data_IF_789510568105
#
_entry.id   IF_789510568105
#
_cell.length_a   1.000
_cell.length_b   1.000
_cell.length_c   1.000
_cell.angle_alpha   90.00
_cell.angle_beta   90.00
_cell.angle_gamma   90.00
#
_symmetry.space_group_name_H-M   'P 1'
#
loop_
_entity.id
_entity.type
_entity.pdbx_description
1 polymer ?
#
# COMPACT_ATOMS: atom_id res chain seq x y z
N UNK A 1 -33.68 -23.60 -30.11
CA UNK A 1 -32.71 -23.32 -28.58
C UNK A 1 -31.68 -23.74 -28.59
N UNK A 2 -31.20 -24.90 -29.04
CA UNK A 2 -29.52 -24.92 -29.11
C UNK A 2 -28.64 -24.56 -29.97
N UNK A 3 -28.96 -24.04 -30.66
CA UNK A 3 -28.28 -22.99 -31.85
C UNK A 3 -28.15 -21.90 -30.95
N UNK A 4 -29.22 -20.69 -31.04
CA UNK A 4 -28.84 -19.49 -30.14
C UNK A 4 -28.34 -20.03 -29.13
N UNK A 5 -27.87 -20.82 -27.86
CA UNK A 5 -27.32 -21.17 -26.72
C UNK A 5 -25.50 -21.00 -27.45
N UNK A 6 -25.56 -22.01 -28.61
CA UNK A 6 -23.44 -21.70 -28.47
C UNK A 6 -23.94 -20.05 -29.55
N UNK A 7 -24.52 -19.56 -30.19
CA UNK A 7 -23.63 -18.36 -30.38
C UNK A 7 -23.96 -16.91 -29.23
N UNK A 8 -24.95 -17.30 -28.22
CA UNK A 8 -24.78 -16.49 -27.22
C UNK A 8 -23.26 -16.66 -25.99
N UNK A 9 -22.94 -18.12 -26.45
CA UNK A 9 -21.70 -18.21 -25.21
C UNK A 9 -20.47 -18.08 -26.53
N UNK A 10 -20.52 -18.21 -27.88
CA UNK A 10 -19.37 -17.74 -28.46
C UNK A 10 -19.17 -15.88 -28.66
N UNK A 11 -20.40 -14.86 -28.39
CA UNK A 11 -20.97 -14.06 -28.45
C UNK A 11 -19.66 -13.65 -27.25
N UNK A 12 -19.75 -14.04 -26.01
CA UNK A 12 -19.42 -13.85 -24.47
C UNK A 12 -18.31 -13.99 -24.58
N UNK A 13 -17.43 -15.18 -24.89
CA UNK A 13 -16.41 -15.44 -25.09
C UNK A 13 -15.10 -14.48 -26.03
N UNK A 14 -16.03 -14.29 -26.95
CA UNK A 14 -15.39 -12.94 -27.82
C UNK A 14 -15.65 -11.80 -26.83
N UNK A 15 -16.01 -11.31 -26.33
CA UNK A 15 -16.53 -9.93 -25.42
C UNK A 15 -15.00 -10.11 -24.55
N UNK A 16 -15.34 -11.46 -23.81
CA UNK A 16 -14.21 -11.19 -22.66
C UNK A 16 -12.72 -11.32 -23.49
N UNK A 17 -12.74 -12.07 -24.36
CA UNK A 17 -11.29 -11.88 -24.85
C UNK A 17 -11.05 -10.34 -25.64
N UNK A 18 -12.36 -10.02 -26.28
CA UNK A 18 -11.91 -8.26 -26.22
C UNK A 18 -11.20 -7.46 -25.26
N UNK A 19 -12.12 -7.63 -24.19
CA UNK A 19 -11.74 -7.04 -22.83
C UNK A 19 -10.79 -7.34 -22.20
N UNK A 20 -10.51 -8.37 -22.11
CA UNK A 20 -8.64 -8.69 -22.01
C UNK A 20 -7.88 -8.04 -23.27
N UNK A 21 -7.61 -8.34 -24.04
CA UNK A 21 -6.92 -7.64 -25.21
C UNK A 21 -6.91 -6.14 -24.85
N UNK A 22 -7.73 -5.23 -24.71
CA UNK A 22 -7.91 -4.12 -24.10
C UNK A 22 -7.34 -3.73 -22.85
N UNK A 23 -7.49 -4.68 -21.86
CA UNK A 23 -7.05 -4.43 -20.90
C UNK A 23 -5.52 -4.53 -20.72
N UNK A 24 -4.99 -5.43 -21.64
CA UNK A 24 -3.61 -5.86 -22.21
C UNK A 24 -2.90 -4.42 -22.49
N UNK A 25 -3.39 -4.08 -23.63
CA UNK A 25 -3.37 -2.75 -24.03
C UNK A 25 -3.15 -1.76 -23.29
N UNK A 26 -3.81 -1.21 -22.64
CA UNK A 26 -4.14 -0.15 -21.46
C UNK A 26 -3.23 -0.89 -20.17
N UNK A 27 -3.04 -1.88 -19.79
CA UNK A 27 -1.92 -2.03 -18.83
C UNK A 27 -0.16 -1.98 -19.27
N UNK A 28 -0.19 -1.91 -20.68
CA UNK A 28 1.58 -2.25 -21.29
C UNK A 28 2.15 -1.35 -20.71
N UNK A 29 1.92 -0.08 -19.94
CA UNK A 29 2.72 0.79 -19.69
C UNK A 29 2.65 1.36 -18.51
N UNK A 30 1.43 0.72 -17.79
CA UNK A 30 2.09 0.97 -16.23
C UNK A 30 2.83 0.73 -15.37
N UNK A 31 2.93 1.57 -14.61
CA UNK A 31 4.13 1.12 -13.57
C UNK A 31 4.03 -0.60 -12.53
N UNK A 32 1.94 -0.39 -12.40
CA UNK A 32 1.49 -1.50 -11.60
C UNK A 32 0.77 -1.81 -11.99
N UNK A 33 0.12 -3.40 -12.79
CA UNK A 33 -0.83 -3.62 -12.91
C UNK A 33 -2.12 -3.71 -12.53
N UNK A 34 -3.19 -2.51 -12.67
CA UNK A 34 -4.17 -2.36 -12.60
C UNK A 34 -5.20 -3.86 -13.19
N UNK A 35 -5.62 -4.70 -12.29
CA UNK A 35 -7.07 -5.39 -13.28
C UNK A 35 -7.92 -4.98 -12.93
N UNK A 36 -9.42 -5.77 -13.83
CA UNK A 36 -10.63 -4.75 -14.00
C UNK A 36 -11.49 -5.39 -12.61
N UNK A 37 -11.22 -6.23 -11.74
CA UNK A 37 -12.05 -6.76 -10.84
C UNK A 37 -10.95 -6.50 -9.52
N UNK A 38 -10.39 -6.62 -9.61
CA UNK A 38 -9.40 -7.11 -8.38
C UNK A 38 -8.19 -6.00 -8.40
N UNK A 39 -8.07 -4.96 -8.98
CA UNK A 39 -7.50 -4.04 -8.77
C UNK A 39 -5.68 -4.08 -8.88
N UNK A 40 -5.00 -3.73 -8.41
CA UNK A 40 -3.69 -3.40 -7.99
C UNK A 40 -3.02 -5.05 -7.20
N UNK A 41 -4.19 -5.19 -6.40
CA UNK A 41 -3.98 -6.23 -5.33
C UNK A 41 -3.18 -7.45 -5.65
N UNK A 42 -3.21 -8.19 -6.88
CA UNK A 42 -2.49 -9.59 -6.78
C UNK A 42 -1.06 -9.58 -7.25
N UNK A 43 -0.64 -7.91 -7.72
CA UNK A 43 0.43 -7.59 -7.61
C UNK A 43 1.53 -7.41 -6.68
N UNK A 44 0.46 -6.71 -5.47
CA UNK A 44 0.64 -6.53 -3.90
C UNK A 44 1.25 -7.99 -3.40
N UNK A 45 0.40 -8.98 -3.48
CA UNK A 45 0.01 -10.17 -2.75
C UNK A 45 1.62 -10.97 -3.34
N UNK A 46 1.57 -10.70 -4.48
CA UNK A 46 2.72 -11.52 -5.14
C UNK A 46 4.08 -10.97 -4.76
N UNK A 47 4.44 -9.89 -4.19
CA UNK A 47 5.82 -9.28 -3.66
C UNK A 47 5.63 -9.06 -2.24
N UNK A 48 4.61 -9.59 -1.29
CA UNK A 48 4.12 -9.11 -0.04
C UNK A 48 5.65 -9.79 1.25
N UNK A 49 6.44 -11.20 0.28
CA UNK A 49 8.01 -11.09 0.96
C UNK A 49 8.47 -10.30 0.99
N UNK A 50 8.41 -9.27 -0.25
CA UNK A 50 9.45 -8.01 -0.31
C UNK A 50 8.55 -6.52 -0.62
N UNK A 51 7.50 -6.46 0.00
CA UNK A 51 6.96 -5.17 0.25
C UNK A 51 7.06 -4.31 0.45
N UNK A 52 8.12 -4.10 0.90
CA UNK A 52 9.19 -2.71 1.67
C UNK A 52 9.32 -1.94 0.02
N UNK A 53 10.27 -2.61 -0.24
CA UNK A 53 11.39 -3.07 -1.43
C UNK A 53 10.50 -2.69 -2.87
N UNK A 54 9.88 -3.88 -2.90
CA UNK A 54 8.60 -3.28 -3.94
C UNK A 54 7.80 -2.08 -4.35
N UNK A 55 7.51 -1.76 -2.95
CA UNK A 55 6.60 -0.25 -2.59
C UNK A 55 7.65 1.17 -3.00
N UNK A 56 8.93 0.86 -2.66
CA UNK A 56 9.76 1.68 -2.88
C UNK A 56 10.30 1.85 -4.33
N UNK A 57 10.42 0.48 -4.98
CA UNK A 57 10.53 0.85 -5.85
C UNK A 57 9.40 1.49 -7.15
N UNK A 58 8.28 1.29 -7.09
CA UNK A 58 7.15 1.81 -7.64
C UNK A 58 7.01 3.16 -7.10
N UNK A 59 7.23 3.71 -6.26
CA UNK A 59 7.12 5.08 -5.51
C UNK A 59 8.43 5.57 -6.65
N UNK A 60 9.68 5.29 -6.23
CA UNK A 60 10.57 5.81 -7.17
C UNK A 60 10.10 6.00 -8.77
N UNK A 61 9.80 5.34 -9.16
CA UNK A 61 9.24 5.20 -10.58
C UNK A 61 7.75 6.41 -10.38
N UNK A 62 7.18 6.21 -9.75
CA UNK A 62 5.75 7.36 -9.77
C UNK A 62 5.98 9.05 -9.11
N UNK A 63 7.74 8.76 -9.18
CA UNK A 63 7.99 10.61 -8.41
C UNK A 63 7.31 10.77 -7.27
N UNK A 64 7.62 9.91 -6.09
CA UNK A 64 7.54 9.31 -4.79
C UNK A 64 5.91 9.53 -4.21
N UNK A 65 4.48 9.81 -4.93
CA UNK A 65 3.60 9.49 -5.13
C UNK A 65 2.72 8.16 -5.67
N UNK A 66 2.00 7.19 -5.35
CA UNK A 66 1.36 6.63 -6.02
C UNK A 66 -0.23 5.92 -5.55
N UNK A 67 -1.21 6.00 -6.10
CA UNK A 67 -2.42 5.68 -6.22
C UNK A 67 -2.11 4.16 -6.62
N UNK A 68 -2.97 3.27 -5.08
CA UNK A 68 -3.50 2.15 -4.95
C UNK A 68 -4.77 1.71 -5.25
N UNK A 69 -5.36 0.86 -6.07
CA UNK A 69 -6.55 0.95 -6.43
C UNK A 69 -7.09 -0.77 -6.07
N UNK A 70 -7.66 -0.34 -5.07
CA UNK A 70 -7.75 -2.83 -4.61
C UNK A 70 -8.92 -2.61 -5.51
N UNK A 71 -9.68 -4.10 -5.32
CA UNK A 71 -10.80 -4.53 -5.68
C UNK A 71 -12.18 -3.69 -5.72
N UNK A 72 -13.02 -3.63 -7.02
CA UNK A 72 -13.94 -2.24 -7.35
C UNK A 72 -14.58 -2.71 -6.06
N UNK A 73 -15.14 -3.69 -5.60
CA UNK A 73 -15.94 -4.04 -4.36
C UNK A 73 -16.06 -3.86 -3.41
N UNK A 74 -14.22 -3.74 -2.87
CA UNK A 74 -14.04 -3.56 -1.38
C UNK A 74 -13.86 -1.74 -0.80
N UNK A 75 -13.60 -0.84 -1.74
CA UNK A 75 -13.51 0.56 -1.49
C UNK A 75 -11.67 0.87 -0.63
N UNK A 76 -11.57 0.10 -1.36
CA UNK A 76 -10.20 -0.36 -0.93
C UNK A 76 -8.70 0.14 -1.76
N UNK A 77 -9.07 1.70 -1.62
CA UNK A 77 -7.90 2.35 -2.06
C UNK A 77 -7.33 3.42 -1.36
N UNK A 78 -6.12 3.13 -1.66
CA UNK A 78 -4.93 3.96 -0.80
C UNK A 78 -3.93 4.67 -1.60
N UNK A 79 -3.22 5.89 -1.20
CA UNK A 79 -2.16 6.86 -1.50
C UNK A 79 -1.01 6.32 -0.46
N UNK A 80 -0.12 6.29 -1.58
CA UNK A 80 1.14 5.91 -0.81
C UNK A 80 2.19 7.05 -1.28
N UNK A 81 2.80 7.54 -0.24
CA UNK A 81 3.51 8.88 -0.46
C UNK A 81 4.75 8.97 0.34
N UNK A 82 5.73 9.41 -0.34
CA UNK A 82 7.06 9.12 0.02
C UNK A 82 7.65 10.94 0.34
N UNK A 83 6.98 11.89 -0.26
CA UNK A 83 6.94 13.02 -0.59
C UNK A 83 6.80 13.78 0.48
N UNK A 84 8.30 14.09 1.33
CA UNK A 84 8.35 14.72 2.70
C UNK A 84 6.81 15.83 3.05
N UNK A 85 6.91 16.57 2.09
CA UNK A 85 5.76 17.34 2.14
C UNK A 85 4.55 17.00 2.41
N UNK A 86 3.88 16.05 1.71
CA UNK A 86 2.69 15.21 2.24
C UNK A 86 2.90 14.16 3.01
N UNK A 87 4.09 14.05 3.71
CA UNK A 87 4.00 13.40 4.93
C UNK A 87 4.00 14.24 6.50
N UNK A 88 4.53 15.12 5.73
CA UNK A 88 4.37 16.20 7.52
C UNK A 88 2.87 16.87 7.37
N UNK A 89 2.36 17.16 6.53
CA UNK A 89 0.92 17.29 6.05
C UNK A 89 0.28 16.27 6.64
N UNK A 90 0.08 15.52 6.59
CA UNK A 90 -0.65 14.40 6.85
C UNK A 90 -0.51 13.82 8.27
N UNK A 91 1.21 13.87 8.78
CA UNK A 91 1.49 13.17 10.02
C UNK A 91 1.64 14.54 11.16
N UNK A 92 1.76 15.60 10.71
CA UNK A 92 1.60 16.58 11.94
C UNK A 92 0.80 18.00 11.74
N UNK A 93 0.66 18.70 10.27
CA UNK A 93 0.07 19.82 10.59
C UNK A 93 -1.45 20.11 10.00
N UNK A 94 -2.11 18.48 9.60
CA UNK A 94 -3.36 18.38 9.27
C UNK A 94 -4.08 17.11 9.89
N UNK A 95 -3.38 16.64 10.66
CA UNK A 95 -3.53 14.88 11.02
C UNK A 95 -4.78 14.57 11.71
N UNK A 96 -5.50 15.58 12.29
CA UNK A 96 -7.01 15.32 12.44
C UNK A 96 -7.82 15.69 11.18
N UNK A 97 -7.58 15.39 10.49
CA UNK A 97 -8.68 15.64 9.11
C UNK A 97 -8.39 14.49 7.88
N UNK A 98 -7.17 13.62 8.78
CA UNK A 98 -6.84 12.03 8.07
C UNK A 98 -7.24 10.95 9.34
N UNK A 99 -8.46 11.00 9.19
CA UNK A 99 -8.85 9.91 10.41
C UNK A 99 -8.85 8.51 9.48
N UNK A 100 -8.35 7.36 9.93
CA UNK A 100 -8.13 6.00 9.40
C UNK A 100 -9.55 5.97 8.96
N UNK A 101 -10.45 5.45 10.11
CA UNK A 101 -11.87 5.28 9.65
C UNK A 101 -11.95 3.69 10.03
N UNK A 102 -13.41 3.31 9.50
CA UNK A 102 -13.72 1.44 10.15
C UNK A 102 -12.71 0.62 8.56
N UNK A 103 -12.94 1.31 7.54
CA UNK A 103 -12.37 0.85 6.03
C UNK A 103 -11.29 0.30 6.58
N UNK A 104 -10.04 1.57 7.00
CA UNK A 104 -8.68 1.07 6.90
C UNK A 104 -8.19 -0.08 8.20
N UNK A 105 -9.36 -0.10 9.21
CA UNK A 105 -9.26 -0.62 10.21
C UNK A 105 -9.42 -2.44 9.49
N UNK A 106 -10.44 -2.81 9.19
CA UNK A 106 -11.06 -3.62 8.35
C UNK A 106 -10.27 -4.45 7.72
N UNK A 107 -9.56 -3.19 6.69
CA UNK A 107 -8.26 -4.18 5.79
C UNK A 107 -7.41 -4.18 6.46
N UNK A 108 -6.50 -3.62 7.25
CA UNK A 108 -5.34 -3.77 8.12
C UNK A 108 -5.84 -4.62 9.44
N UNK A 109 -6.98 -5.38 9.92
CA UNK A 109 -7.06 -6.18 10.92
C UNK A 109 -6.27 -7.29 11.46
N UNK A 110 -5.92 -7.71 9.97
CA UNK A 110 -4.86 -8.99 9.71
C UNK A 110 -3.19 -8.28 10.90
N UNK A 111 -3.24 -6.75 10.79
CA UNK A 111 -2.20 -6.03 11.15
C UNK A 111 -2.31 -6.13 13.05
N UNK A 112 -3.73 -6.46 13.26
CA UNK A 112 -3.82 -6.18 14.86
C UNK A 112 -4.20 -4.52 15.24
N UNK A 113 -4.30 -4.25 16.02
CA UNK A 113 -4.67 -2.59 16.73
C UNK A 113 -3.11 -1.98 17.23
N UNK A 114 -2.47 -2.19 17.13
CA UNK A 114 -0.86 -1.90 16.60
C UNK A 114 -1.40 -0.36 16.28
N UNK A 115 0.30 0.33 16.38
CA UNK A 115 0.38 1.71 16.12
C UNK A 115 -0.18 2.10 14.51
N UNK A 116 -0.64 1.07 13.88
CA UNK A 116 -0.87 1.26 11.90
C UNK A 116 -2.49 1.25 12.29
N UNK A 117 -3.61 1.04 13.08
CA UNK A 117 -4.82 0.58 13.10
C UNK A 117 -5.32 1.59 14.35
N UNK A 118 -5.08 2.65 15.48
CA UNK A 118 -5.16 3.54 16.44
C UNK A 118 -5.24 4.40 16.03
N UNK A 119 -6.16 5.53 16.49
CA UNK A 119 -6.68 6.79 15.84
C UNK A 119 -6.31 7.75 17.03
N UNK A 120 -6.31 9.08 16.52
CA UNK A 120 -6.11 9.87 17.68
C UNK A 120 -5.26 10.18 18.54
N UNK A 121 -5.70 10.45 19.67
CA UNK A 121 -4.31 10.56 20.94
C UNK A 121 -3.78 9.04 21.49
N UNK A 122 -4.18 8.47 21.07
CA UNK A 122 -4.12 6.78 21.44
C UNK A 122 -2.60 6.51 20.80
N UNK A 123 -2.97 6.97 18.95
CA UNK A 123 -1.75 7.06 18.14
C UNK A 123 -0.69 7.94 18.87
N UNK A 124 -0.99 9.48 19.09
CA UNK A 124 0.16 10.10 19.25
C UNK A 124 0.97 9.50 20.61
N UNK A 125 0.09 9.02 21.21
CA UNK A 125 0.71 8.21 22.86
C UNK A 125 1.98 7.49 22.23
N UNK A 126 1.24 6.13 21.15
CA UNK A 126 2.39 5.00 21.03
C UNK A 126 3.39 5.55 20.12
N UNK A 127 3.15 6.52 18.69
CA UNK A 127 3.91 7.51 18.35
C UNK A 127 5.43 7.91 19.13
N UNK A 128 5.14 8.57 20.34
CA UNK A 128 5.89 9.13 21.18
C UNK A 128 6.93 8.33 22.20
N UNK A 129 5.83 7.16 22.31
CA UNK A 129 6.84 5.86 23.11
C UNK A 129 7.52 5.37 21.91
N UNK A 130 7.23 4.86 20.62
CA UNK A 130 7.94 4.70 19.83
C UNK A 130 9.39 5.71 19.65
N UNK A 131 9.12 6.66 18.91
CA UNK A 131 10.24 7.57 18.56
C UNK A 131 11.07 7.40 19.85
N UNK A 132 10.67 7.64 21.86
CA UNK A 132 11.60 8.08 22.48
C UNK A 132 12.46 6.62 22.71
N UNK A 133 11.68 5.31 22.28
CA UNK A 133 12.45 3.93 21.62
C UNK A 133 13.57 3.66 20.84
N UNK A 134 13.00 4.25 19.80
CA UNK A 134 14.44 4.49 18.64
C UNK A 134 15.53 5.29 18.68
N UNK A 135 15.57 6.47 19.45
CA UNK A 135 16.36 7.02 20.36
C UNK A 135 17.28 7.11 20.95
N UNK A 136 16.76 6.40 22.03
CA UNK A 136 17.23 5.35 23.17
C UNK A 136 18.34 3.95 22.53
N UNK A 137 17.68 3.66 20.94
CA UNK A 137 18.19 2.40 21.14
C UNK A 137 19.60 2.65 19.95
N UNK A 138 19.06 3.68 19.15
CA UNK A 138 20.37 4.42 18.14
C UNK A 138 21.39 5.31 19.05
N UNK A 139 21.13 5.59 20.66
CA UNK A 139 22.14 6.05 21.29
C UNK A 139 23.00 4.99 21.76
N UNK A 140 22.65 3.59 22.12
CA UNK A 140 22.64 2.64 22.41
C UNK A 140 23.53 1.83 21.47
N UNK A 141 23.13 1.84 20.27
CA UNK A 141 24.39 1.60 19.11
C UNK A 141 25.73 2.34 19.05
N UNK A 142 25.17 3.55 19.36
CA UNK A 142 26.36 4.49 18.95
C UNK A 142 27.70 4.27 19.84
N UNK A 143 26.70 3.69 21.07
CA UNK A 143 27.75 3.45 22.67
C UNK A 143 28.75 2.22 22.28
N UNK A 144 28.05 1.23 21.89
CA UNK A 144 28.61 -0.22 21.77
C UNK A 144 29.34 0.37 20.65
N UNK A 145 29.31 0.91 19.34
CA UNK A 145 30.23 1.34 18.56
C UNK A 145 31.29 2.02 18.89
N UNK A 146 31.28 3.00 19.85
CA UNK A 146 32.61 4.01 20.17
C UNK A 146 33.11 2.92 20.78
N UNK A 147 32.67 1.86 22.14
CA UNK A 147 33.34 1.04 23.01
C UNK A 147 33.99 0.30 22.16
N UNK A 148 33.92 -0.03 20.98
CA UNK A 148 34.80 -1.46 20.11
C UNK A 148 35.63 -0.29 19.52
N UNK A 149 35.66 0.91 18.93
CA UNK A 149 36.73 1.54 18.37
C UNK A 149 37.72 1.71 19.22
N UNK A 150 37.67 2.13 21.01
CA UNK A 150 38.12 2.49 21.67
C UNK A 150 39.21 1.48 22.48
N UNK A 151 38.39 -0.06 22.51
CA UNK A 151 39.22 -1.15 22.82
C UNK A 151 39.69 -2.04 21.77
N UNK A 152 40.47 -1.36 20.49
CA UNK A 152 41.29 -1.84 19.37
C UNK A 152 42.68 -0.91 19.37
#
# INVERSE_FOLDING_TARGET
>A
MALMNVEIIVAVVIFLILVLIHHWWRNRNAIVTNWPVVGMLPTLLHNVPRLHDFVTEVLRKSGGTLEFKGPWFTGMDFIFTCDPLNIQHIMTTNFSNYPKGEEFREVLDALGDGILNVDSDLWKLQRKIFQLWCRRFSKFESGQLRYKTVSR
#
